data_IF_222950402610
#
_entry.id   IF_222950402610
#
_cell.length_a   1.000
_cell.length_b   1.000
_cell.length_c   1.000
_cell.angle_alpha   90.00
_cell.angle_beta   90.00
_cell.angle_gamma   90.00
#
_symmetry.space_group_name_H-M   'P 1'
#
loop_
_entity.id
_entity.type
_entity.pdbx_description
1 polymer ?
#
# COMPACT_ATOMS: atom_id res chain seq x y z
N UNK A 1 -5.61 19.27 10.85
CA UNK A 1 -5.57 18.16 11.76
C UNK A 1 -4.80 18.19 12.92
N UNK A 2 -4.70 17.70 14.04
CA UNK A 2 -3.51 18.15 15.73
C UNK A 2 -2.59 17.01 15.63
N UNK A 3 -2.06 17.73 15.87
CA UNK A 3 -0.33 17.28 16.26
C UNK A 3 -0.51 16.16 17.00
N UNK A 4 -1.51 15.86 18.06
CA UNK A 4 -1.47 14.53 18.85
C UNK A 4 -2.48 13.29 18.43
N UNK A 5 -3.27 13.60 17.26
CA UNK A 5 -3.52 12.79 16.22
C UNK A 5 -2.59 12.12 15.29
N UNK A 6 -1.80 12.94 14.86
CA UNK A 6 -0.82 13.20 14.00
C UNK A 6 0.21 12.01 14.45
N UNK A 7 0.37 12.38 16.10
CA UNK A 7 1.45 11.66 17.12
C UNK A 7 1.27 9.86 17.40
N UNK A 8 -0.32 10.42 17.46
CA UNK A 8 -0.96 8.89 17.71
C UNK A 8 -0.94 7.86 16.33
N UNK A 9 -1.40 8.16 15.55
CA UNK A 9 -0.66 7.51 14.21
C UNK A 9 0.23 7.11 14.02
N UNK A 10 1.62 7.86 13.97
CA UNK A 10 2.69 7.49 13.90
C UNK A 10 2.82 6.57 14.55
N UNK A 11 2.83 6.81 16.01
CA UNK A 11 2.91 5.24 17.04
C UNK A 11 2.25 4.13 16.42
N UNK A 12 0.98 4.38 16.01
CA UNK A 12 0.17 3.03 15.30
C UNK A 12 0.96 2.17 14.26
N UNK A 13 1.49 3.47 13.28
CA UNK A 13 2.17 2.67 11.84
C UNK A 13 3.30 2.26 12.54
N UNK A 14 4.33 2.23 13.93
CA UNK A 14 5.37 1.77 13.99
C UNK A 14 5.23 0.48 14.89
N UNK A 15 4.46 -0.39 14.86
CA UNK A 15 4.21 -1.58 14.60
C UNK A 15 3.51 -1.81 16.40
N UNK A 16 2.19 -0.96 16.19
CA UNK A 16 1.44 -0.63 17.33
C UNK A 16 1.83 -0.52 18.62
N UNK A 17 2.82 0.78 18.58
CA UNK A 17 3.98 0.88 19.58
C UNK A 17 3.26 1.35 20.90
N UNK A 18 2.96 1.27 21.77
CA UNK A 18 2.31 1.54 22.96
C UNK A 18 2.90 2.92 23.67
N UNK A 19 1.45 3.81 24.13
CA UNK A 19 1.99 4.96 24.71
C UNK A 19 3.24 4.58 25.62
N UNK A 20 3.20 3.61 26.77
CA UNK A 20 4.32 3.82 27.45
C UNK A 20 5.65 3.11 26.69
N UNK A 21 5.86 2.39 25.86
CA UNK A 21 6.68 1.66 24.59
C UNK A 21 7.17 3.49 24.50
N UNK A 22 6.52 4.26 23.66
CA UNK A 22 7.00 5.26 23.21
C UNK A 22 7.61 6.22 24.24
N UNK A 23 6.94 6.10 25.57
CA UNK A 23 7.40 7.16 26.82
C UNK A 23 8.77 6.99 27.28
N UNK A 24 8.98 5.25 27.43
CA UNK A 24 10.43 5.06 27.81
C UNK A 24 11.23 5.31 26.97
N UNK A 25 11.15 5.29 25.34
CA UNK A 25 11.78 5.56 24.39
C UNK A 25 12.64 7.31 24.14
N UNK A 26 11.75 8.38 24.61
CA UNK A 26 12.03 9.68 24.75
C UNK A 26 12.08 10.30 26.41
N UNK A 27 11.92 8.90 27.89
CA UNK A 27 12.53 8.97 28.89
C UNK A 27 11.54 10.72 29.34
N UNK A 28 10.43 9.94 29.54
CA UNK A 28 9.27 10.73 30.22
C UNK A 28 7.97 9.63 30.41
N UNK A 29 7.01 10.67 31.33
CA UNK A 29 5.93 9.64 31.87
C UNK A 29 4.65 9.39 30.52
N UNK A 30 4.20 8.23 30.57
CA UNK A 30 3.31 7.92 29.48
C UNK A 30 1.73 8.60 29.60
N UNK A 31 1.79 9.29 31.18
CA UNK A 31 0.95 10.46 31.17
C UNK A 31 1.37 11.53 29.71
N UNK A 32 2.24 11.85 30.07
CA UNK A 32 2.79 12.79 28.98
C UNK A 32 2.40 12.42 27.75
N UNK A 33 2.35 11.56 27.18
CA UNK A 33 2.38 10.95 25.78
C UNK A 33 0.89 10.86 25.93
N UNK A 34 0.37 10.42 26.90
CA UNK A 34 -1.17 10.91 26.54
C UNK A 34 -2.07 12.09 26.59
N UNK A 35 -1.30 13.54 27.22
CA UNK A 35 -1.92 14.67 27.29
C UNK A 35 -1.06 15.01 25.72
N UNK A 36 0.31 14.77 25.12
CA UNK A 36 0.28 14.98 23.85
C UNK A 36 -0.35 14.48 22.90
N UNK A 37 -1.11 13.22 22.87
CA UNK A 37 -1.88 12.88 21.93
C UNK A 37 -3.54 13.63 22.36
N UNK A 38 -3.93 13.58 23.18
CA UNK A 38 -5.12 14.69 23.37
C UNK A 38 -4.92 15.88 23.20
N UNK A 39 -3.87 16.80 22.23
CA UNK A 39 -3.62 18.08 22.54
C UNK A 39 -4.00 18.73 23.59
N UNK A 40 -3.88 18.15 24.91
CA UNK A 40 -3.91 18.93 26.46
C UNK A 40 -2.31 19.59 26.71
N UNK A 41 -1.12 19.29 25.80
CA UNK A 41 0.00 19.62 26.19
C UNK A 41 0.73 19.15 24.65
N UNK A 42 2.13 20.08 24.80
CA UNK A 42 2.65 20.02 23.33
C UNK A 42 4.52 19.80 23.93
N UNK A 43 4.90 18.87 23.42
CA UNK A 43 6.26 18.64 23.87
C UNK A 43 7.59 19.85 23.44
N UNK A 44 8.42 20.11 24.64
CA UNK A 44 9.63 21.08 23.92
C UNK A 44 10.06 20.44 22.64
N UNK A 45 11.36 21.25 22.47
CA UNK A 45 11.42 21.54 21.28
C UNK A 45 12.57 19.98 20.76
N UNK A 46 13.42 19.60 22.01
CA UNK A 46 14.32 18.45 21.72
C UNK A 46 13.46 16.99 21.87
N UNK A 47 12.55 17.27 22.71
CA UNK A 47 11.48 16.05 22.35
C UNK A 47 10.82 16.17 21.32
N UNK A 48 10.18 17.25 20.64
CA UNK A 48 9.76 17.39 19.17
C UNK A 48 11.03 16.63 18.08
N UNK A 49 12.13 17.28 18.42
CA UNK A 49 13.06 16.63 17.39
C UNK A 49 13.31 15.15 17.84
N UNK A 50 13.02 14.68 18.86
CA UNK A 50 13.49 13.41 19.39
C UNK A 50 12.36 12.53 19.01
N UNK A 51 10.88 13.01 18.53
CA UNK A 51 9.71 11.83 17.82
C UNK A 51 10.36 12.01 16.17
N UNK A 52 10.43 13.32 15.61
CA UNK A 52 11.05 12.81 14.57
C UNK A 52 12.13 12.12 14.41
N UNK A 53 12.89 11.91 15.02
CA UNK A 53 14.45 11.27 14.69
C UNK A 53 13.16 9.60 14.99
N UNK A 54 12.80 9.26 15.94
CA UNK A 54 12.10 7.97 16.03
C UNK A 54 10.75 7.80 14.97
N UNK A 55 10.24 8.88 14.54
CA UNK A 55 9.05 8.92 13.26
C UNK A 55 9.64 8.73 11.80
N UNK A 56 10.95 9.24 11.85
CA UNK A 56 11.49 9.42 10.54
C UNK A 56 10.70 10.39 10.19
N UNK A 57 10.41 11.45 10.18
CA UNK A 57 9.38 12.48 10.09
C UNK A 57 10.02 14.03 10.69
N UNK A 58 9.44 15.19 9.31
CA UNK A 58 9.57 16.30 9.89
C UNK A 58 9.27 16.87 10.72
N UNK A 59 9.30 17.92 11.58
CA UNK A 59 8.12 18.78 12.61
C UNK A 59 7.30 19.58 11.88
N UNK A 60 7.18 19.87 10.42
CA UNK A 60 6.29 20.37 9.97
C UNK A 60 5.15 19.40 9.43
N UNK A 61 5.57 17.89 9.43
CA UNK A 61 4.77 16.67 8.87
C UNK A 61 4.13 16.56 10.39
N UNK A 62 4.81 16.23 11.44
CA UNK A 62 4.54 16.00 12.88
C UNK A 62 3.52 16.89 13.38
N UNK A 63 3.14 18.44 13.01
CA UNK A 63 2.55 19.27 13.60
C UNK A 63 1.87 20.04 12.65
N UNK A 64 1.96 19.86 11.16
CA UNK A 64 0.65 20.77 10.38
C UNK A 64 0.38 19.74 9.56
N UNK A 65 1.19 18.73 9.71
CA UNK A 65 0.58 17.46 8.60
C UNK A 65 -0.52 16.80 8.58
N UNK A 66 -1.57 16.35 7.54
CA UNK A 66 -2.73 15.62 7.50
C UNK A 66 -2.64 14.28 7.16
N UNK A 67 -1.81 13.50 8.42
CA UNK A 67 -1.09 12.37 8.22
C UNK A 67 -2.64 11.38 8.91
N UNK A 68 -3.06 11.22 9.24
CA UNK A 68 -4.49 10.65 9.20
C UNK A 68 -5.66 10.91 8.60
N UNK A 69 -5.15 10.21 7.18
CA UNK A 69 -6.27 9.73 6.25
C UNK A 69 -6.89 8.51 6.77
N UNK A 70 -6.64 7.54 7.52
CA UNK A 70 -7.09 6.48 7.92
C UNK A 70 -8.05 6.40 8.65
N UNK A 71 -9.34 5.99 8.05
CA UNK A 71 -10.57 5.22 8.53
C UNK A 71 -10.31 3.91 9.21
N UNK A 72 -11.47 3.52 9.59
CA UNK A 72 -11.89 1.96 10.00
C UNK A 72 -11.44 1.09 8.72
N UNK A 73 -11.43 1.48 7.69
CA UNK A 73 -10.88 0.77 6.51
C UNK A 73 -10.01 -0.50 6.50
N UNK A 74 -8.89 0.56 6.93
CA UNK A 74 -7.64 0.04 6.39
C UNK A 74 -7.13 -0.86 7.75
N UNK A 75 -6.75 -1.97 7.74
CA UNK A 75 -6.31 -3.07 8.46
C UNK A 75 -4.88 -3.89 8.40
N UNK A 76 -4.00 -4.41 9.06
CA UNK A 76 -3.26 -5.46 8.83
C UNK A 76 -1.94 -4.63 8.42
N UNK A 77 -1.75 -3.60 8.51
CA UNK A 77 -0.16 -3.47 8.06
C UNK A 77 0.60 -4.35 8.94
N UNK A 78 1.35 -4.46 7.72
CA UNK A 78 2.56 -5.76 7.77
C UNK A 78 3.81 -5.83 6.65
N UNK A 79 4.37 -6.25 7.14
CA UNK A 79 5.62 -6.65 5.93
C UNK A 79 5.54 -7.93 5.47
N UNK A 80 5.47 -8.49 4.55
CA UNK A 80 5.46 -10.27 4.16
C UNK A 80 6.04 -10.45 3.39
N UNK A 81 6.87 -11.92 3.17
CA UNK A 81 7.79 -12.15 1.39
C UNK A 81 6.43 -12.90 0.92
N UNK A 82 6.14 -12.07 0.01
CA UNK A 82 5.12 -13.04 -1.17
C UNK A 82 6.43 -14.23 -1.62
N UNK A 83 5.97 -15.20 -1.55
CA UNK A 83 7.19 -16.88 -1.87
C UNK A 83 7.21 -16.37 -4.03
N UNK A 84 8.01 -17.09 -4.25
CA UNK A 84 8.43 -17.35 -6.00
C UNK A 84 6.63 -17.61 -6.39
N UNK A 85 6.76 -16.99 -7.59
CA UNK A 85 5.45 -17.59 -8.80
C UNK A 85 5.60 -16.95 -10.38
N UNK A 86 5.17 -17.91 -11.07
CA UNK A 86 4.96 -17.99 -12.45
C UNK A 86 3.76 -16.99 -12.71
N UNK A 87 3.55 -16.26 -13.59
CA UNK A 87 2.59 -15.36 -14.28
C UNK A 87 2.75 -15.18 -15.60
N UNK A 88 1.58 -14.60 -16.35
CA UNK A 88 1.32 -14.51 -17.74
C UNK A 88 0.62 -12.75 -17.48
N UNK A 89 0.99 -11.72 -17.89
CA UNK A 89 0.39 -10.56 -18.00
C UNK A 89 -0.19 -9.88 -19.13
N UNK A 90 -0.74 -8.89 -19.25
CA UNK A 90 -1.39 -8.19 -20.22
C UNK A 90 -1.66 -6.91 -19.78
N UNK A 91 -1.35 -5.74 -20.37
CA UNK A 91 -1.43 -4.43 -20.53
C UNK A 91 -2.32 -4.11 -21.59
N UNK A 92 -3.20 -3.22 -20.98
CA UNK A 92 -3.91 -2.19 -21.99
C UNK A 92 -4.08 -1.03 -21.45
N UNK A 93 -5.12 -0.29 -22.69
CA UNK A 93 -5.05 1.00 -22.33
C UNK A 93 -7.06 1.53 -22.80
N UNK A 94 -7.53 2.29 -22.09
CA UNK A 94 -8.82 1.89 -22.68
C UNK A 94 -9.68 3.00 -21.33
N UNK A 95 -11.15 3.01 -21.92
CA UNK A 95 -11.51 4.11 -20.78
C UNK A 95 -12.38 2.91 -19.47
N UNK A 96 -12.06 1.68 -19.78
CA UNK A 96 -12.31 0.71 -18.36
C UNK A 96 -11.20 -0.21 -18.31
N UNK A 97 -9.49 -0.06 -18.18
CA UNK A 97 -8.58 -0.85 -18.43
C UNK A 97 -8.73 -1.98 -17.19
N UNK A 98 -9.07 -1.28 -16.01
CA UNK A 98 -9.10 -2.66 -15.08
C UNK A 98 -9.82 -3.70 -15.38
N UNK A 99 -11.14 -3.17 -15.89
CA UNK A 99 -12.11 -3.88 -16.36
C UNK A 99 -11.63 -5.28 -17.55
N UNK A 100 -11.13 -4.80 -18.50
CA UNK A 100 -10.64 -4.97 -19.61
C UNK A 100 -9.45 -6.04 -19.44
N UNK A 101 -8.62 -5.48 -18.52
CA UNK A 101 -7.17 -6.51 -18.53
C UNK A 101 -7.75 -7.77 -17.41
N UNK A 102 -8.48 -7.49 -16.71
CA UNK A 102 -9.04 -8.40 -15.88
C UNK A 102 -9.95 -9.53 -16.33
N UNK A 103 -11.02 -8.88 -17.28
CA UNK A 103 -11.88 -10.11 -17.95
C UNK A 103 -10.58 -10.59 -18.95
N UNK A 104 -9.59 -10.49 -19.36
CA UNK A 104 -8.70 -11.14 -20.63
C UNK A 104 -8.09 -11.63 -19.32
N UNK A 105 -7.65 -11.81 -18.49
CA UNK A 105 -6.79 -12.71 -17.15
C UNK A 105 -7.91 -13.82 -16.68
N UNK A 106 -9.17 -13.81 -16.37
CA UNK A 106 -10.33 -14.70 -16.42
C UNK A 106 -10.51 -15.34 -17.90
N UNK A 107 -10.42 -14.73 -19.01
CA UNK A 107 -10.97 -15.66 -20.39
C UNK A 107 -10.05 -16.78 -20.56
N UNK A 108 -8.38 -15.87 -20.26
CA UNK A 108 -7.25 -17.22 -20.48
C UNK A 108 -7.41 -18.31 -19.46
N UNK A 109 -7.72 -18.20 -18.22
CA UNK A 109 -7.57 -19.16 -17.23
C UNK A 109 -8.90 -19.85 -17.57
N UNK A 110 -9.45 -20.11 -18.02
CA UNK A 110 -10.97 -20.47 -18.39
C UNK A 110 -10.92 -20.94 -19.51
N UNK A 111 -9.70 -21.11 -20.45
CA UNK A 111 -9.56 -22.04 -21.70
C UNK A 111 -8.24 -22.84 -21.10
N UNK A 112 -7.83 -22.56 -20.10
CA UNK A 112 -7.08 -23.60 -19.57
C UNK A 112 -7.30 -24.29 -17.76
N UNK A 113 -9.40 -23.97 -18.03
CA UNK A 113 -9.76 -25.04 -17.06
C UNK A 113 -9.88 -24.47 -16.01
N UNK A 114 -9.39 -23.61 -15.71
CA UNK A 114 -9.31 -22.61 -13.91
C UNK A 114 -10.49 -21.77 -13.86
N UNK A 115 -11.23 -22.01 -13.27
CA UNK A 115 -12.59 -21.22 -12.85
C UNK A 115 -12.26 -20.02 -12.15
N UNK A 116 -10.97 -20.35 -10.93
CA UNK A 116 -11.05 -19.30 -9.85
C UNK A 116 -9.39 -19.15 -10.40
N UNK A 117 -9.36 -18.19 -11.08
CA UNK A 117 -7.73 -17.30 -11.17
C UNK A 117 -7.54 -16.30 -10.17
N UNK A 118 -6.30 -16.87 -9.76
CA UNK A 118 -5.30 -15.39 -9.02
C UNK A 118 -5.17 -14.00 -9.64
N UNK A 119 -5.64 -13.55 -9.70
CA UNK A 119 -5.48 -12.39 -10.67
C UNK A 119 -5.11 -11.21 -9.96
N UNK A 120 -3.99 -10.74 -9.87
CA UNK A 120 -3.38 -9.46 -9.31
C UNK A 120 -3.33 -8.00 -10.32
N UNK A 121 -3.36 -6.87 -10.15
CA UNK A 121 -3.27 -5.84 -11.10
C UNK A 121 -2.12 -4.63 -10.81
N UNK A 122 -2.13 -3.76 -11.63
CA UNK A 122 -1.59 -2.37 -10.84
C UNK A 122 -1.71 -1.03 -12.23
N UNK A 123 -1.65 -0.15 -11.78
CA UNK A 123 -1.54 1.07 -13.04
C UNK A 123 -0.38 0.97 -13.31
N UNK A 124 -0.47 1.33 -14.96
CA UNK A 124 1.23 1.74 -15.41
C UNK A 124 1.08 3.41 -15.83
N UNK A 125 2.10 3.86 -15.73
CA UNK A 125 2.02 5.54 -16.03
C UNK A 125 2.03 6.17 -17.87
N UNK A 126 2.01 4.61 -18.57
CA UNK A 126 2.77 5.27 -20.46
C UNK A 126 1.83 5.55 -20.98
N UNK A 127 0.55 6.38 -20.10
CA UNK A 127 -0.41 7.03 -21.30
C UNK A 127 -0.12 8.60 -21.33
N UNK A 128 -0.41 9.48 -22.82
CA UNK A 128 -0.41 10.98 -22.73
C UNK A 128 -1.31 11.22 -21.51
N UNK A 129 -0.91 12.66 -22.16
CA UNK A 129 -1.77 14.03 -21.33
C UNK A 129 -3.26 14.08 -22.02
N UNK A 130 -2.99 13.78 -23.35
CA UNK A 130 -4.08 13.97 -24.35
C UNK A 130 -5.03 12.61 -24.11
N UNK A 131 -4.48 11.55 -23.97
CA UNK A 131 -5.48 10.46 -24.01
C UNK A 131 -5.96 10.45 -22.52
N UNK A 132 -5.62 10.96 -21.34
CA UNK A 132 -6.32 10.96 -19.89
C UNK A 132 -7.29 11.39 -20.08
N UNK A 133 -6.35 13.37 -20.68
CA UNK A 133 -7.43 14.05 -20.67
C UNK A 133 -8.66 14.57 -21.81
N UNK A 134 -8.46 14.16 -22.36
CA UNK A 134 -9.13 14.17 -23.61
C UNK A 134 -10.29 12.90 -23.85
N UNK A 135 -9.63 11.73 -24.24
CA UNK A 135 -10.39 10.58 -24.64
C UNK A 135 -10.49 9.66 -23.40
N UNK A 136 -10.25 9.83 -21.59
CA UNK A 136 -10.33 9.54 -20.72
C UNK A 136 -9.77 7.99 -20.92
N UNK A 137 -8.94 8.12 -21.56
CA UNK A 137 -8.00 6.64 -21.41
C UNK A 137 -6.94 6.34 -20.19
N UNK A 138 -6.79 5.38 -19.15
CA UNK A 138 -6.27 4.73 -18.36
C UNK A 138 -5.11 3.42 -18.64
N UNK A 139 -4.36 3.21 -18.07
CA UNK A 139 -3.76 2.06 -18.27
C UNK A 139 -3.01 1.11 -17.37
N UNK A 140 -3.83 0.24 -17.17
CA UNK A 140 -3.80 -1.00 -16.24
C UNK A 140 -3.18 -1.80 -16.88
N UNK A 141 -2.82 -2.98 -16.02
CA UNK A 141 -1.79 -3.88 -16.40
C UNK A 141 -2.30 -5.17 -15.48
N UNK A 142 -3.20 -6.31 -15.99
CA UNK A 142 -3.11 -7.23 -14.83
C UNK A 142 -2.37 -8.68 -15.18
N UNK A 143 -2.29 -9.43 -14.16
CA UNK A 143 -1.58 -11.00 -14.12
C UNK A 143 -2.19 -11.71 -13.29
N UNK A 144 -2.31 -12.55 -14.34
CA UNK A 144 -2.96 -14.15 -13.78
C UNK A 144 -1.38 -15.01 -12.82
N UNK A 145 -1.68 -15.34 -11.89
CA UNK A 145 -0.70 -15.94 -11.14
C UNK A 145 -1.03 -17.44 -11.57
N UNK A 146 -0.13 -18.55 -12.11
CA UNK A 146 -0.10 -19.59 -12.35
C UNK A 146 -0.07 -20.48 -11.44
N UNK A 147 -1.00 -21.50 -11.64
CA UNK A 147 -0.66 -22.57 -10.67
C UNK A 147 0.33 -23.50 -11.19
N UNK A 148 1.11 -24.22 -10.38
CA UNK A 148 2.88 -25.02 -10.72
C UNK A 148 2.34 -25.79 -12.31
N UNK A 149 1.18 -26.10 -12.91
CA UNK A 149 1.20 -27.18 -13.93
C UNK A 149 0.62 -26.79 -15.05
N UNK A 150 -0.06 -25.21 -14.75
CA UNK A 150 -0.65 -24.57 -15.86
C UNK A 150 0.42 -23.80 -16.45
N UNK A 151 0.16 -24.21 -18.04
CA UNK A 151 0.89 -23.41 -19.32
C UNK A 151 0.42 -23.23 -20.59
N UNK A 152 -0.48 -21.91 -20.46
CA UNK A 152 -0.74 -21.37 -21.41
C UNK A 152 -0.48 -21.76 -22.82
N UNK A 153 -0.79 -21.83 -23.66
CA UNK A 153 -0.20 -22.10 -24.43
C UNK A 153 0.21 -20.51 -25.41
N UNK A 154 1.06 -20.27 -26.22
CA UNK A 154 1.45 -19.03 -27.15
C UNK A 154 1.31 -17.68 -26.49
N UNK A 155 1.53 -17.67 -24.95
CA UNK A 155 1.64 -16.55 -24.23
C UNK A 155 2.80 -16.69 -23.04
N UNK A 156 3.51 -15.52 -23.32
CA UNK A 156 4.83 -15.47 -22.47
C UNK A 156 4.47 -15.57 -21.22
N UNK A 157 5.01 -16.35 -20.23
CA UNK A 157 5.50 -17.07 -19.10
C UNK A 157 6.71 -15.88 -18.09
N UNK A 158 6.12 -15.24 -16.96
CA UNK A 158 7.27 -14.90 -16.71
C UNK A 158 7.00 -15.57 -14.97
N UNK A 159 8.93 -14.51 -14.95
CA UNK A 159 8.87 -15.43 -13.09
C UNK A 159 8.77 -13.99 -12.17
N UNK A 160 8.51 -13.90 -11.22
CA UNK A 160 8.76 -13.09 -10.00
C UNK A 160 9.43 -13.87 -8.76
N UNK A 161 10.62 -13.85 -8.49
CA UNK A 161 11.26 -14.21 -7.15
C UNK A 161 10.84 -14.06 -5.91
N UNK A 162 10.37 -14.99 -5.05
CA UNK A 162 10.52 -14.60 -3.80
C UNK A 162 10.94 -12.89 -3.20
N UNK A 163 10.12 -12.06 -2.78
CA UNK A 163 10.33 -10.69 -2.34
C UNK A 163 9.92 -10.27 -1.65
N UNK A 164 10.39 -9.33 0.19
CA UNK A 164 9.60 -8.74 0.73
C UNK A 164 8.71 -7.55 0.10
N UNK A 165 7.56 -7.44 0.54
CA UNK A 165 6.65 -6.22 0.43
C UNK A 165 5.71 -5.47 1.89
N UNK A 166 5.93 -4.62 1.86
CA UNK A 166 5.01 -4.09 2.94
C UNK A 166 3.34 -3.96 1.95
N UNK A 167 2.73 -4.34 3.25
CA UNK A 167 0.95 -4.67 2.73
C UNK A 167 0.19 -3.99 3.46
N UNK A 168 -0.91 -3.69 3.36
CA UNK A 168 -2.29 -3.18 3.84
C UNK A 168 -3.56 -3.77 3.44
N UNK A 169 -4.35 -4.04 4.50
CA UNK A 169 -5.69 -4.86 3.94
C UNK A 169 -7.04 -3.72 3.69
N UNK A 170 -7.77 -3.63 2.78
CA UNK A 170 -8.73 -3.10 3.02
C UNK A 170 -10.07 -4.21 2.39
N UNK A 171 -11.27 -3.35 3.79
CA UNK A 171 -12.09 -4.66 3.65
C UNK A 171 -13.30 -4.47 2.77
N UNK A 172 -13.37 -2.66 2.43
CA UNK A 172 -14.49 -2.71 1.36
C UNK A 172 -13.84 -1.39 0.14
N UNK A 173 -12.91 -2.10 -0.55
CA UNK A 173 -12.34 -1.40 -1.37
C UNK A 173 -13.12 -0.87 -2.22
N UNK A 174 -14.12 -1.08 -2.80
CA UNK A 174 -15.38 -0.66 -4.07
C UNK A 174 -16.23 0.52 -3.15
N UNK A 175 -16.72 0.31 -2.14
CA UNK A 175 -17.30 1.56 -1.44
C UNK A 175 -17.33 3.01 -1.94
N UNK A 176 -16.33 3.29 -1.75
CA UNK A 176 -15.50 4.70 -2.52
C UNK A 176 -14.12 4.66 -2.53
N UNK A 177 -13.95 4.20 -4.05
CA UNK A 177 -12.27 3.30 -4.29
C UNK A 177 -11.54 4.79 -4.64
N UNK A 178 -12.27 5.94 -5.41
CA UNK A 178 -11.52 6.60 -5.24
C UNK A 178 -10.73 7.58 -4.42
N UNK A 179 -11.11 7.57 -3.10
CA UNK A 179 -11.03 7.94 -1.55
C UNK A 179 -10.30 6.89 -1.15
N UNK A 180 -10.46 5.67 -1.07
CA UNK A 180 -10.47 4.81 -0.30
C UNK A 180 -9.03 3.92 -0.90
N UNK A 181 -8.63 3.61 -1.99
CA UNK A 181 -7.33 2.96 -2.62
C UNK A 181 -6.23 3.96 -2.37
N UNK A 182 -6.44 5.18 -2.78
CA UNK A 182 -5.46 6.41 -2.82
C UNK A 182 -5.08 6.82 -1.66
N UNK A 183 -6.14 6.63 -0.68
CA UNK A 183 -5.09 6.50 1.04
C UNK A 183 -4.90 5.94 1.46
N UNK A 184 -5.30 4.53 1.18
CA UNK A 184 -4.11 3.16 1.35
C UNK A 184 -3.17 3.11 0.49
N UNK A 185 -2.65 3.31 -0.37
CA UNK A 185 -1.30 3.73 -0.61
C UNK A 185 -0.25 4.21 0.07
N UNK A 186 -1.18 5.73 0.31
CA UNK A 186 -0.69 7.31 1.13
C UNK A 186 -0.14 6.47 2.67
N UNK A 187 -0.96 5.38 3.19
CA UNK A 187 -1.29 5.13 4.32
C UNK A 187 0.53 3.92 4.53
N UNK A 188 0.49 3.20 3.11
CA UNK A 188 1.63 2.05 3.19
C UNK A 188 2.69 2.87 2.76
N UNK A 189 2.72 4.18 1.99
CA UNK A 189 4.12 4.88 2.09
C UNK A 189 4.44 5.09 3.27
N UNK A 190 3.59 5.79 3.87
CA UNK A 190 3.98 6.71 5.58
C UNK A 190 4.20 5.15 6.77
N UNK A 191 3.73 3.97 6.22
CA UNK A 191 4.41 3.37 7.06
C UNK A 191 5.55 2.29 6.92
N UNK A 192 6.00 2.55 5.27
CA UNK A 192 7.05 2.36 4.77
C UNK A 192 8.76 3.30 5.33
N UNK A 193 7.90 4.78 5.45
CA UNK A 193 8.92 5.60 6.01
C UNK A 193 9.16 5.23 7.54
N UNK A 194 8.29 5.05 8.46
CA UNK A 194 8.44 5.32 9.05
C UNK A 194 9.50 4.11 10.18
N UNK A 195 9.23 2.72 9.09
CA UNK A 195 9.96 1.87 9.75
C UNK A 195 10.72 1.87 8.96
N UNK A 196 11.64 2.54 7.96
CA UNK A 196 12.76 2.42 7.81
C UNK A 196 12.82 1.29 6.16
N UNK A 197 11.81 1.36 5.65
CA UNK A 197 11.79 0.18 4.51
C UNK A 197 12.11 1.08 3.53
N UNK A 198 13.03 0.49 2.32
CA UNK A 198 13.07 1.43 1.04
C UNK A 198 12.35 0.64 0.20
N UNK A 199 11.69 1.54 -1.14
CA UNK A 199 11.07 0.88 -2.26
C UNK A 199 12.07 0.63 -2.67
N UNK A 200 11.66 -0.21 -3.58
CA UNK A 200 12.29 -1.28 -5.06
C UNK A 200 11.46 -1.57 -6.09
N UNK A 201 12.12 -0.97 -7.01
CA UNK A 201 11.86 -1.50 -8.61
C UNK A 201 12.50 -2.74 -9.51
N UNK A 202 13.83 -2.84 -8.59
CA UNK A 202 14.68 -3.70 -9.25
C UNK A 202 13.94 -5.17 -9.40
N UNK A 203 14.24 -5.80 -10.31
CA UNK A 203 13.59 -7.19 -10.90
C UNK A 203 12.20 -7.67 -9.71
N UNK A 204 11.57 -6.58 -9.97
CA UNK A 204 10.39 -7.35 -8.77
C UNK A 204 8.92 -6.73 -9.84
N UNK A 205 7.98 -6.90 -9.53
CA UNK A 205 6.50 -6.37 -9.64
C UNK A 205 6.71 -5.50 -8.53
N UNK A 206 7.24 -3.78 -8.93
CA UNK A 206 7.17 -2.69 -8.04
C UNK A 206 5.62 -2.43 -7.15
N UNK A 207 4.62 -2.92 -7.03
CA UNK A 207 3.24 -2.99 -6.67
C UNK A 207 2.49 -3.56 -7.35
N UNK A 208 1.44 -3.79 -6.63
CA UNK A 208 -0.05 -4.90 -6.86
C UNK A 208 -1.08 -4.98 -6.18
N UNK A 209 -2.40 -5.10 -6.89
CA UNK A 209 -3.41 -5.12 -5.79
C UNK A 209 -3.84 -6.35 -5.88
N UNK A 210 -4.71 -6.82 -4.75
CA UNK A 210 -4.88 -8.77 -5.21
C UNK A 210 -6.85 -7.91 -5.59
N UNK A 211 -7.55 -8.56 -6.43
CA UNK A 211 -8.56 -8.58 -7.04
C UNK A 211 -9.44 -9.72 -6.03
N UNK A 212 -10.46 -9.32 -5.48
CA UNK A 212 -11.51 -9.28 -4.61
C UNK A 212 -12.45 -8.94 -3.77
N UNK A 213 -13.30 -9.25 -2.86
CA UNK A 213 -14.28 -8.69 -2.22
C UNK A 213 -13.59 -7.68 -1.32
N UNK A 214 -12.17 -8.08 -0.60
CA UNK A 214 -11.68 -7.24 -0.21
C UNK A 214 -10.25 -6.91 -0.89
N UNK A 215 -9.43 -6.25 -0.62
CA UNK A 215 -8.12 -5.85 -0.93
C UNK A 215 -6.93 -5.72 -0.48
N UNK A 216 -6.08 -6.57 -0.68
CA UNK A 216 -5.13 -5.87 -0.45
C UNK A 216 -4.03 -5.10 -1.05
N UNK A 217 -3.18 -4.63 -0.77
CA UNK A 217 -1.87 -3.63 -1.77
C UNK A 217 -0.69 -3.82 -1.26
N UNK A 218 0.17 -3.90 -1.76
CA UNK A 218 1.77 -4.67 -1.69
C UNK A 218 2.60 -3.96 -2.49
N UNK A 219 3.28 -3.18 -1.97
CA UNK A 219 4.30 -2.30 -2.36
C UNK A 219 5.92 -3.36 -1.96
N UNK A 220 7.10 -3.05 -3.09
CA UNK A 220 8.04 -3.88 -3.23
C UNK A 220 9.18 -3.43 -1.88
N UNK A 221 9.72 -4.03 -1.21
CA UNK A 221 10.57 -3.30 0.07
C UNK A 221 11.91 -3.71 0.06
N UNK A 222 13.13 -2.99 0.64
CA UNK A 222 14.21 -3.94 1.13
C UNK A 222 14.51 -3.91 2.43
#
# INVERSE_FOLDING_TARGET
MSFGKNLQFLRHLRGDMTQENLAEKINISRQTVSKWELDTAYPEMDKAIELCRIFNCSLDSLFRGDMVVCGEAYTNLRVETVPAFRYIKYAVISSDPEGDAIHRMFSIARSCDVEKPRVIGWDFPNVSQEQINVFNMHGYEAAWILPDRVSPPDIKIHEQAAHKYAAIHIENPFQNPFVTIPNAYKTLMEYMRVNGLEHTEKDVIPCFESNGESMDIYIACL
#
